data_IF_114625556790
#
_entry.id   IF_114625556790
#
_cell.length_a   1.000
_cell.length_b   1.000
_cell.length_c   1.000
_cell.angle_alpha   90.00
_cell.angle_beta   90.00
_cell.angle_gamma   90.00
#
_symmetry.space_group_name_H-M   'P 1'
#
loop_
_entity.id
_entity.type
_entity.pdbx_description
1 polymer ?
#
# COMPACT_ATOMS: atom_id res chain seq x y z
N UNK A 1 34.33 -32.41 66.64
CA UNK A 1 33.74 -32.14 67.45
C UNK A 1 33.16 -30.72 66.52
N UNK A 2 33.60 -29.85 66.39
CA UNK A 2 33.29 -28.51 65.88
C UNK A 2 32.60 -28.45 64.64
N UNK A 3 32.65 -29.70 63.66
CA UNK A 3 31.92 -29.73 62.60
C UNK A 3 30.83 -30.73 62.55
N UNK A 4 30.11 -31.41 63.76
CA UNK A 4 29.49 -32.14 64.60
C UNK A 4 28.44 -31.09 64.91
N UNK A 5 28.95 -30.14 66.04
CA UNK A 5 28.01 -29.42 66.43
C UNK A 5 27.46 -28.09 65.32
N UNK A 6 27.94 -27.66 64.23
CA UNK A 6 27.81 -26.67 63.15
C UNK A 6 26.44 -27.85 62.25
N UNK A 7 26.54 -28.94 62.20
CA UNK A 7 25.44 -29.84 61.23
C UNK A 7 23.99 -29.88 62.32
N UNK A 8 24.63 -29.66 63.83
CA UNK A 8 23.28 -30.18 64.41
C UNK A 8 22.48 -29.09 64.75
N UNK A 9 22.97 -28.05 64.60
CA UNK A 9 22.27 -26.53 64.84
C UNK A 9 22.12 -25.63 63.18
N UNK A 10 22.23 -26.31 61.99
CA UNK A 10 21.44 -25.52 60.68
C UNK A 10 20.82 -26.18 60.52
N UNK A 11 19.47 -26.67 61.24
CA UNK A 11 18.25 -27.24 60.43
C UNK A 11 17.58 -25.81 60.65
N UNK A 12 17.08 -25.21 59.25
CA UNK A 12 16.47 -24.30 59.02
C UNK A 12 14.98 -24.30 59.70
N UNK A 13 14.46 -23.59 60.80
CA UNK A 13 12.96 -23.92 61.27
C UNK A 13 12.16 -23.86 60.20
N UNK A 14 11.64 -24.93 60.32
CA UNK A 14 10.42 -25.58 59.43
C UNK A 14 9.65 -24.45 58.95
N UNK A 15 9.59 -23.24 59.58
CA UNK A 15 9.21 -21.98 58.82
C UNK A 15 9.81 -21.50 58.18
N UNK A 16 11.45 -21.37 58.28
CA UNK A 16 11.97 -20.68 57.23
C UNK A 16 12.18 -21.54 56.19
N UNK A 17 11.93 -22.88 55.86
CA UNK A 17 11.78 -23.53 54.36
C UNK A 17 10.71 -23.66 54.06
N UNK A 18 9.71 -22.95 54.67
CA UNK A 18 8.18 -22.55 53.85
C UNK A 18 8.00 -21.42 53.05
N UNK A 19 8.80 -20.23 53.89
CA UNK A 19 9.04 -19.27 53.60
C UNK A 19 9.88 -19.06 51.99
N UNK A 20 10.92 -20.38 52.39
CA UNK A 20 12.10 -20.27 51.32
C UNK A 20 11.35 -20.93 49.55
N UNK A 21 10.23 -21.74 49.69
CA UNK A 21 9.68 -22.67 49.05
C UNK A 21 8.55 -21.47 48.43
N UNK A 22 7.88 -20.47 48.92
CA UNK A 22 6.72 -19.97 48.90
C UNK A 22 7.67 -18.90 47.82
N UNK A 23 8.35 -18.37 48.04
CA UNK A 23 9.49 -17.34 47.53
C UNK A 23 9.97 -17.43 46.07
N UNK A 24 10.58 -19.20 45.99
CA UNK A 24 10.65 -19.73 45.35
C UNK A 24 9.71 -19.94 43.66
N UNK A 25 8.78 -20.30 44.26
CA UNK A 25 7.64 -20.48 43.36
C UNK A 25 6.95 -19.51 42.73
N UNK A 26 6.90 -18.23 43.71
CA UNK A 26 6.74 -16.61 43.65
C UNK A 26 7.78 -16.34 42.31
N UNK A 27 8.90 -16.78 42.51
CA UNK A 27 9.68 -15.94 41.05
C UNK A 27 9.64 -16.76 40.22
N UNK A 28 9.29 -18.23 40.60
CA UNK A 28 9.54 -18.79 39.25
C UNK A 28 8.10 -18.51 38.25
N UNK A 29 6.96 -18.16 38.92
CA UNK A 29 5.82 -17.62 37.95
C UNK A 29 6.03 -16.00 37.87
N UNK A 30 6.21 -15.25 38.28
CA UNK A 30 6.81 -14.14 37.55
C UNK A 30 7.67 -14.09 36.33
N UNK A 31 8.91 -15.26 36.43
CA UNK A 31 9.18 -15.46 34.94
C UNK A 31 8.95 -16.21 34.28
N UNK A 32 7.88 -17.03 34.41
CA UNK A 32 7.16 -17.87 33.28
C UNK A 32 5.62 -16.80 32.71
N UNK A 33 5.51 -15.47 33.35
CA UNK A 33 5.04 -14.77 33.01
C UNK A 33 5.85 -13.81 31.73
N UNK A 34 7.27 -13.24 32.71
CA UNK A 34 7.98 -12.44 31.76
C UNK A 34 8.18 -13.00 30.53
N UNK A 35 8.35 -14.45 30.66
CA UNK A 35 9.01 -15.41 29.75
C UNK A 35 7.93 -15.55 28.52
N UNK A 36 6.36 -15.43 28.48
CA UNK A 36 5.41 -15.30 28.25
C UNK A 36 5.22 -14.23 27.42
N UNK A 37 4.94 -12.78 28.17
CA UNK A 37 4.83 -12.17 27.32
C UNK A 37 6.20 -11.45 26.37
N UNK A 38 7.42 -11.75 26.60
CA UNK A 38 8.64 -11.39 25.94
C UNK A 38 8.58 -12.03 24.60
N UNK A 39 7.90 -13.81 24.47
CA UNK A 39 7.63 -14.72 22.93
C UNK A 39 7.01 -14.00 22.45
N UNK A 40 5.42 -12.77 23.15
CA UNK A 40 4.30 -12.42 22.46
C UNK A 40 4.57 -11.35 22.00
N UNK A 41 5.94 -10.46 22.09
CA UNK A 41 6.44 -9.21 21.85
C UNK A 41 6.91 -9.44 20.75
N UNK A 42 8.10 -10.31 20.87
CA UNK A 42 8.87 -11.22 19.71
C UNK A 42 8.07 -11.39 18.39
N UNK A 43 6.87 -12.60 18.62
CA UNK A 43 6.31 -12.63 17.98
C UNK A 43 5.48 -11.74 16.97
N UNK A 44 4.77 -10.49 17.78
CA UNK A 44 4.17 -9.25 17.18
C UNK A 44 4.88 -8.46 16.33
N UNK A 45 6.46 -8.01 16.53
CA UNK A 45 7.68 -7.90 16.18
C UNK A 45 7.84 -8.37 14.43
N UNK A 46 8.21 -9.71 15.00
CA UNK A 46 7.95 -10.69 13.27
C UNK A 46 7.21 -10.48 12.56
N UNK A 47 6.06 -10.54 13.36
CA UNK A 47 4.61 -10.22 12.42
C UNK A 47 4.94 -8.65 11.59
N UNK A 48 4.90 -8.33 12.83
CA UNK A 48 4.60 -6.41 11.73
C UNK A 48 6.35 -6.34 10.97
N UNK A 49 7.19 -6.98 10.81
CA UNK A 49 8.16 -6.62 10.21
C UNK A 49 7.68 -7.33 8.92
N UNK A 50 7.33 -8.90 8.66
CA UNK A 50 7.05 -9.18 7.72
C UNK A 50 5.69 -8.62 6.96
N UNK A 51 4.92 -8.24 7.64
CA UNK A 51 4.25 -7.39 7.05
C UNK A 51 4.40 -6.32 6.25
N UNK A 52 4.85 -5.94 6.74
CA UNK A 52 5.98 -4.50 6.08
C UNK A 52 6.62 -4.23 5.10
N UNK A 53 7.43 -5.70 5.02
CA UNK A 53 8.49 -5.76 3.82
C UNK A 53 7.66 -6.96 2.92
N UNK A 54 6.22 -7.44 2.91
CA UNK A 54 5.36 -7.72 1.68
C UNK A 54 4.86 -6.43 1.56
N UNK A 55 4.14 -5.34 2.07
CA UNK A 55 3.90 -4.09 1.70
C UNK A 55 4.83 -3.29 0.68
N UNK A 56 5.82 -3.63 1.28
CA UNK A 56 7.10 -2.57 0.45
C UNK A 56 7.54 -3.51 -1.13
N UNK A 57 7.43 -4.70 -1.24
CA UNK A 57 7.48 -5.53 -2.12
C UNK A 57 6.36 -5.52 -3.44
N UNK A 58 4.62 -5.34 -2.82
CA UNK A 58 3.87 -5.19 -3.62
C UNK A 58 3.97 -3.52 -4.29
N UNK A 59 4.02 -2.17 -3.10
CA UNK A 59 4.61 -1.40 -3.71
C UNK A 59 5.19 -0.93 -4.76
N UNK A 60 6.45 -1.47 -4.91
CA UNK A 60 7.71 -1.87 -5.69
C UNK A 60 7.51 -2.04 -7.11
N UNK A 61 6.18 -3.65 -7.27
CA UNK A 61 5.48 -3.99 -8.30
C UNK A 61 4.83 -2.84 -8.65
N UNK A 62 4.28 -2.44 -8.22
CA UNK A 62 2.81 -1.49 -8.14
C UNK A 62 3.74 -0.50 -9.26
N UNK A 63 4.70 0.40 -8.26
CA UNK A 63 5.65 1.57 -9.27
C UNK A 63 6.22 0.92 -10.53
N UNK A 64 6.70 0.06 -10.69
CA UNK A 64 6.86 -0.66 -11.70
C UNK A 64 6.31 -0.82 -13.29
N UNK A 65 4.62 -1.41 -12.54
CA UNK A 65 3.67 -1.73 -13.55
C UNK A 65 3.69 -0.13 -14.15
N UNK A 66 3.40 0.58 -13.61
CA UNK A 66 3.05 2.23 -13.67
C UNK A 66 3.92 2.83 -14.56
N UNK A 67 5.12 2.33 -14.56
CA UNK A 67 6.56 3.16 -15.38
C UNK A 67 6.16 2.41 -16.78
N UNK A 68 5.80 0.79 -17.05
CA UNK A 68 6.01 0.20 -17.57
C UNK A 68 4.84 0.85 -18.37
N UNK A 69 3.76 0.92 -17.86
CA UNK A 69 2.16 1.77 -18.24
C UNK A 69 2.07 2.61 -19.24
N UNK A 70 3.30 3.86 -18.65
CA UNK A 70 3.84 5.10 -18.99
C UNK A 70 4.24 4.82 -20.06
N UNK A 71 5.54 3.93 -20.23
CA UNK A 71 6.17 3.78 -21.56
C UNK A 71 5.64 3.19 -22.52
N UNK A 72 4.68 2.29 -22.22
CA UNK A 72 3.55 1.61 -23.46
C UNK A 72 2.84 2.90 -24.01
N UNK A 73 2.13 3.11 -23.29
CA UNK A 73 1.31 4.61 -23.76
C UNK A 73 2.20 5.77 -24.67
N UNK A 74 3.23 6.09 -23.89
CA UNK A 74 4.31 6.51 -24.98
C UNK A 74 4.47 5.79 -26.33
N UNK A 75 4.64 5.19 -26.30
CA UNK A 75 4.99 3.90 -27.87
C UNK A 75 3.72 4.51 -28.49
N UNK A 76 2.50 4.29 -28.05
CA UNK A 76 1.37 4.45 -28.81
C UNK A 76 0.86 5.68 -29.12
N UNK A 77 1.31 7.41 -28.18
CA UNK A 77 1.04 9.02 -28.19
C UNK A 77 2.21 8.94 -29.46
N UNK A 78 3.47 8.72 -29.33
CA UNK A 78 4.14 9.17 -30.32
C UNK A 78 3.80 9.01 -32.12
N UNK A 79 3.83 7.74 -32.40
CA UNK A 79 3.74 7.86 -34.02
C UNK A 79 2.31 8.89 -34.07
N UNK A 80 1.40 8.71 -33.19
CA UNK A 80 -0.06 9.27 -33.94
C UNK A 80 0.32 11.07 -33.48
N UNK A 81 0.85 11.54 -32.62
CA UNK A 81 1.33 12.91 -32.37
C UNK A 81 2.20 12.98 -33.74
N UNK A 82 3.18 12.69 -33.94
CA UNK A 82 4.17 12.51 -35.04
C UNK A 82 3.28 13.22 -36.57
N UNK A 83 2.35 11.77 -36.80
CA UNK A 83 1.51 11.67 -37.88
C UNK A 83 0.17 12.94 -37.56
N UNK A 84 -0.05 13.09 -36.36
CA UNK A 84 -0.80 14.01 -36.81
C UNK A 84 -0.52 15.72 -36.90
N UNK A 85 0.85 15.82 -36.10
CA UNK A 85 1.65 17.19 -36.47
C UNK A 85 2.69 17.35 -38.16
N UNK A 86 2.81 16.10 -38.51
CA UNK A 86 3.01 16.04 -39.79
C UNK A 86 1.92 16.81 -40.84
N UNK A 87 0.40 16.26 -40.69
CA UNK A 87 -0.72 16.51 -41.56
C UNK A 87 -0.95 17.81 -40.72
N UNK A 88 -0.75 18.05 -39.92
CA UNK A 88 -1.13 19.79 -39.57
C UNK A 88 -0.53 20.35 -39.79
N UNK A 89 1.47 20.41 -40.12
CA UNK A 89 2.43 20.90 -40.87
C UNK A 89 1.90 20.94 -42.11
N UNK A 90 1.79 19.79 -43.07
CA UNK A 90 1.98 20.04 -44.16
C UNK A 90 0.62 20.54 -44.41
N UNK A 91 -0.98 20.70 -43.80
CA UNK A 91 -1.93 21.48 -44.27
C UNK A 91 -1.53 23.06 -43.64
N UNK A 92 -0.66 23.28 -42.89
CA UNK A 92 -0.23 24.74 -42.52
C UNK A 92 0.49 25.22 -44.18
N UNK A 93 1.32 24.59 -44.23
CA UNK A 93 2.44 24.95 -45.63
C UNK A 93 1.34 24.93 -46.76
N UNK A 94 0.61 24.47 -47.21
CA UNK A 94 -0.30 24.06 -48.52
C UNK A 94 -1.24 25.10 -48.42
N UNK A 95 -1.55 25.52 -47.21
CA UNK A 95 -3.10 26.42 -46.98
C UNK A 95 -2.42 28.09 -46.39
N UNK A 96 -1.18 28.20 -46.56
CA UNK A 96 -0.26 29.70 -45.86
C UNK A 96 -1.07 30.10 -44.52
N UNK A 97 -1.63 28.82 -43.70
CA UNK A 97 -2.51 29.68 -42.94
C UNK A 97 -2.06 28.76 -41.62
N UNK A 98 -1.59 29.75 -40.72
CA UNK A 98 -0.78 29.47 -39.22
C UNK A 98 -1.73 28.57 -38.55
N UNK A 99 -3.22 28.89 -37.91
CA UNK A 99 -3.95 28.52 -37.91
C UNK A 99 -4.14 26.70 -38.05
N UNK A 100 -3.36 26.18 -38.89
CA UNK A 100 -2.89 24.72 -39.21
C UNK A 100 -2.29 24.26 -37.60
N UNK A 101 -1.41 25.17 -37.69
CA UNK A 101 0.02 24.58 -36.61
C UNK A 101 -0.42 24.25 -35.62
N UNK A 102 -2.13 24.63 -34.67
CA UNK A 102 -2.67 24.97 -33.26
C UNK A 102 -2.72 23.71 -32.51
N UNK A 103 -3.16 22.17 -33.59
CA UNK A 103 -2.83 21.29 -32.72
C UNK A 103 -1.27 21.07 -32.02
N UNK A 104 -0.67 21.23 -33.26
CA UNK A 104 1.33 20.74 -32.86
C UNK A 104 1.30 21.42 -31.03
N UNK A 105 1.00 21.85 -30.49
CA UNK A 105 1.64 22.58 -29.40
C UNK A 105 0.96 21.75 -28.42
N UNK A 106 -0.48 21.50 -28.21
CA UNK A 106 -0.76 20.71 -26.84
C UNK A 106 0.09 19.21 -27.14
N UNK A 107 0.18 18.78 -28.11
CA UNK A 107 0.68 17.26 -28.83
C UNK A 107 1.73 17.49 -28.29
N UNK A 108 2.81 18.17 -28.54
CA UNK A 108 4.25 18.15 -28.06
C UNK A 108 4.40 18.35 -26.53
N UNK A 109 3.41 18.88 -25.94
CA UNK A 109 3.48 19.43 -24.31
C UNK A 109 2.89 17.88 -23.91
N UNK A 110 1.64 17.26 -24.37
CA UNK A 110 1.37 15.98 -24.02
C UNK A 110 2.47 14.87 -24.03
N UNK A 111 3.37 15.14 -25.14
CA UNK A 111 4.00 14.04 -25.65
C UNK A 111 5.45 14.11 -24.71
N UNK A 112 5.78 15.42 -23.98
CA UNK A 112 6.66 15.58 -23.54
C UNK A 112 6.87 15.27 -21.58
N UNK A 113 5.22 15.54 -21.14
CA UNK A 113 4.70 15.21 -19.78
C UNK A 113 5.01 13.83 -20.34
N UNK A 114 4.47 12.88 -21.41
CA UNK A 114 4.85 10.97 -20.79
C UNK A 114 5.83 11.01 -21.63
N UNK A 115 7.18 11.39 -21.69
CA UNK A 115 8.41 11.18 -22.04
C UNK A 115 8.83 11.61 -20.64
N UNK A 116 8.70 12.37 -20.04
CA UNK A 116 9.46 12.77 -18.72
C UNK A 116 8.80 11.87 -17.87
N UNK A 117 7.45 11.08 -17.81
CA UNK A 117 6.71 10.16 -16.71
C UNK A 117 7.77 8.87 -17.08
N UNK A 118 8.05 8.47 -18.83
CA UNK A 118 8.22 7.45 -19.40
C UNK A 118 10.09 6.98 -18.60
N UNK A 119 10.51 8.25 -18.71
CA UNK A 119 12.00 8.20 -18.69
C UNK A 119 12.56 9.22 -18.06
N UNK A 120 11.89 10.11 -17.54
CA UNK A 120 12.41 11.42 -16.63
C UNK A 120 12.39 11.21 -15.12
N UNK A 121 12.83 11.89 -14.40
CA UNK A 121 12.40 11.89 -12.92
C UNK A 121 11.30 12.48 -12.35
N UNK A 122 10.02 12.32 -13.02
CA UNK A 122 9.04 12.55 -12.62
C UNK A 122 8.39 12.10 -11.78
N UNK A 123 8.86 10.60 -11.32
CA UNK A 123 8.21 9.55 -10.39
C UNK A 123 8.59 9.90 -9.10
N UNK A 124 10.38 9.90 -8.98
CA UNK A 124 10.88 10.56 -7.87
C UNK A 124 9.97 11.98 -7.22
N UNK A 125 10.05 12.74 -8.10
CA UNK A 125 8.74 14.29 -7.88
C UNK A 125 7.85 13.47 -7.09
N UNK A 126 7.10 13.05 -7.68
CA UNK A 126 5.79 12.89 -7.29
C UNK A 126 5.57 11.94 -6.26
N UNK A 127 6.68 10.85 -5.64
CA UNK A 127 7.10 10.69 -4.72
C UNK A 127 7.62 11.92 -3.62
N UNK A 128 8.76 12.67 -3.48
CA UNK A 128 9.24 13.49 -3.05
C UNK A 128 7.64 14.98 -2.44
N UNK A 129 6.63 15.04 -3.48
CA UNK A 129 5.78 15.65 -3.23
C UNK A 129 5.03 14.76 -2.29
N UNK A 130 4.67 13.57 -2.72
CA UNK A 130 3.84 13.04 -1.42
C UNK A 130 4.26 12.99 -0.36
N UNK A 131 5.74 12.93 -0.11
CA UNK A 131 6.29 12.73 1.42
C UNK A 131 6.18 14.24 1.87
N UNK A 132 6.45 15.26 0.97
CA UNK A 132 6.29 16.29 1.49
C UNK A 132 4.41 16.47 2.01
N UNK A 133 3.67 16.49 1.20
CA UNK A 133 2.06 16.65 1.10
C UNK A 133 1.62 15.87 2.36
N UNK A 134 2.17 14.32 2.58
CA UNK A 134 2.22 13.60 3.86
C UNK A 134 2.56 14.34 5.51
N UNK A 135 4.16 14.54 5.10
CA UNK A 135 4.66 15.59 6.20
C UNK A 135 3.77 16.85 6.37
N UNK A 136 3.30 17.56 5.57
CA UNK A 136 2.44 18.59 5.85
C UNK A 136 1.00 18.43 6.31
N UNK A 137 0.49 17.03 5.71
CA UNK A 137 -0.86 17.06 6.40
C UNK A 137 -1.36 15.95 7.21
N UNK A 138 0.04 15.48 8.19
CA UNK A 138 -0.21 14.71 8.89
C UNK A 138 -1.38 15.77 10.48
N UNK A 139 -1.63 17.34 10.10
CA UNK A 139 -2.50 18.06 10.74
C UNK A 139 -3.86 18.06 9.79
N UNK A 140 -4.30 17.72 8.40
CA UNK A 140 -5.02 17.74 7.61
C UNK A 140 -5.61 16.19 6.78
N UNK A 141 -5.01 15.55 6.47
CA UNK A 141 -5.52 14.42 5.45
C UNK A 141 -5.89 13.33 6.31
N UNK A 142 -5.73 13.24 7.66
CA UNK A 142 -6.56 12.61 8.72
C UNK A 142 -8.06 12.15 7.78
N UNK A 143 -8.12 11.52 6.68
CA UNK A 143 -9.35 10.85 6.42
C UNK A 143 -8.85 9.43 7.99
N UNK A 144 -9.54 9.89 8.57
CA UNK A 144 -9.76 8.77 9.94
C UNK A 144 -9.27 7.52 9.78
N UNK A 145 -7.71 7.34 10.45
CA UNK A 145 -7.22 6.22 10.36
C UNK A 145 -8.69 5.18 10.54
N UNK A 146 -8.76 3.89 9.42
CA UNK A 146 -9.66 2.94 10.02
C UNK A 146 -9.49 3.04 11.52
N UNK A 147 -10.18 2.91 12.64
CA UNK A 147 -10.50 3.43 13.91
C UNK A 147 -10.15 1.81 14.06
N UNK A 148 -9.17 2.29 15.24
CA UNK A 148 -8.38 0.75 15.97
C UNK A 148 -9.91 -0.42 16.26
N UNK A 149 -10.83 0.64 16.61
CA UNK A 149 -12.21 -0.04 16.84
C UNK A 149 -13.04 -0.97 15.62
N UNK A 150 -12.86 -0.47 14.29
CA UNK A 150 -13.31 -0.82 13.58
C UNK A 150 -12.11 -2.14 12.60
N UNK A 151 -10.78 -1.44 12.64
CA UNK A 151 -10.05 -2.96 13.09
C UNK A 151 -10.02 -4.02 13.96
N UNK A 152 -10.49 -3.59 15.25
CA UNK A 152 -10.90 -4.17 15.88
C UNK A 152 -12.19 -5.42 15.75
N UNK A 153 -13.34 -4.24 15.30
CA UNK A 153 -14.26 -4.98 14.43
C UNK A 153 -14.22 -6.08 13.57
N UNK A 154 -13.30 -5.80 12.74
CA UNK A 154 -13.13 -6.48 11.36
C UNK A 154 -12.10 -8.10 11.75
N UNK A 155 -11.51 -7.57 12.85
CA UNK A 155 -10.44 -8.38 13.80
C UNK A 155 -10.96 -9.60 14.46
N UNK A 156 -12.12 -9.15 15.11
CA UNK A 156 -13.20 -10.13 15.68
C UNK A 156 -14.11 -10.80 15.20
N UNK A 157 -14.51 -10.19 13.66
CA UNK A 157 -14.92 -10.96 13.05
C UNK A 157 -14.46 -11.87 12.28
N UNK A 158 -12.99 -11.57 11.72
CA UNK A 158 -12.06 -13.00 11.61
C UNK A 158 -11.48 -13.30 12.35
N UNK A 159 -11.62 -13.07 13.66
CA UNK A 159 -10.96 -13.84 14.99
C UNK A 159 -12.29 -14.82 14.91
N UNK A 160 -13.28 -14.37 15.26
CA UNK A 160 -15.07 -15.32 15.39
C UNK A 160 -15.00 -16.32 14.08
N UNK A 161 -14.72 -16.53 12.88
CA UNK A 161 -14.53 -17.08 12.14
C UNK A 161 -13.02 -17.95 11.69
N UNK A 162 -12.02 -17.65 12.85
CA UNK A 162 -10.44 -18.33 12.79
C UNK A 162 -10.27 -19.23 13.98
N UNK A 163 -10.70 -18.66 15.41
CA UNK A 163 -10.69 -18.76 16.54
C UNK A 163 -11.54 -20.19 16.59
N UNK A 164 -12.69 -20.39 16.03
CA UNK A 164 -13.76 -21.24 15.70
C UNK A 164 -12.64 -22.10 15.14
N UNK A 165 -11.81 -22.25 14.62
CA UNK A 165 -10.78 -23.28 14.06
C UNK A 165 -9.27 -23.46 14.69
N UNK A 166 -8.97 -22.89 15.46
CA UNK A 166 -7.61 -22.60 16.61
C UNK A 166 -7.66 -22.81 17.82
N UNK A 167 -8.64 -22.82 18.66
CA UNK A 167 -9.51 -22.83 19.89
C UNK A 167 -8.97 -24.27 19.60
N UNK A 168 -9.25 -25.25 19.38
CA UNK A 168 -9.34 -26.54 19.56
C UNK A 168 -7.86 -26.95 19.27
N UNK A 169 -6.99 -26.65 18.18
CA UNK A 169 -5.68 -27.03 18.38
C UNK A 169 -4.83 -26.37 19.76
N UNK A 170 -5.02 -25.18 20.37
CA UNK A 170 -4.47 -24.50 21.11
C UNK A 170 -4.24 -24.72 22.85
N UNK A 171 -5.56 -25.87 23.27
CA UNK A 171 -5.41 -26.08 24.16
C UNK A 171 -4.70 -27.19 25.07
N UNK A 172 -3.61 -27.76 24.15
CA UNK A 172 -3.28 -29.53 24.43
C UNK A 172 -1.18 -29.10 24.71
N UNK A 173 -0.86 -28.12 23.92
CA UNK A 173 0.61 -28.26 23.15
C UNK A 173 1.09 -27.54 24.83
N UNK A 174 1.79 -27.97 26.09
CA UNK A 174 2.61 -27.31 26.86
C UNK A 174 2.94 -28.28 27.80
N UNK A 175 3.51 -29.63 27.27
CA UNK A 175 4.55 -29.99 28.19
C UNK A 175 5.73 -30.74 27.22
N UNK A 176 6.94 -30.33 27.42
CA UNK A 176 8.20 -30.61 26.93
C UNK A 176 8.14 -31.13 25.41
N UNK A 177 8.68 -30.17 24.56
CA UNK A 177 10.03 -30.44 23.79
C UNK A 177 9.94 -28.87 22.84
N UNK A 178 10.68 -28.16 23.35
CA UNK A 178 11.07 -26.64 23.00
C UNK A 178 11.03 -26.36 21.44
N UNK A 179 11.63 -27.62 20.90
CA UNK A 179 11.90 -27.60 19.37
C UNK A 179 11.00 -28.22 18.61
N UNK A 180 10.20 -28.85 18.91
CA UNK A 180 9.30 -29.25 18.40
C UNK A 180 7.90 -28.21 18.07
N UNK A 181 7.57 -28.05 19.27
CA UNK A 181 6.49 -26.65 19.19
C UNK A 181 6.91 -25.32 18.38
N UNK A 182 8.04 -25.12 18.88
CA UNK A 182 8.22 -23.81 17.52
C UNK A 182 7.99 -23.98 15.78
N UNK A 183 8.72 -25.34 15.72
CA UNK A 183 8.61 -25.79 14.18
C UNK A 183 7.12 -25.98 13.76
N UNK A 184 5.75 -26.38 14.65
CA UNK A 184 5.05 -26.27 14.46
C UNK A 184 4.27 -24.87 14.49
N UNK A 185 4.59 -24.00 15.21
CA UNK A 185 4.12 -22.49 15.11
C UNK A 185 4.66 -22.19 13.93
N UNK A 186 5.60 -22.29 13.44
CA UNK A 186 6.20 -21.56 12.38
C UNK A 186 5.65 -21.95 11.13
N UNK A 187 5.41 -23.30 10.95
CA UNK A 187 4.47 -24.04 10.14
C UNK A 187 2.72 -23.12 9.79
N UNK A 188 2.09 -22.93 10.65
CA UNK A 188 0.68 -22.46 11.05
C UNK A 188 1.10 -20.71 10.46
N UNK A 189 2.21 -20.58 10.74
CA UNK A 189 2.61 -18.54 10.37
C UNK A 189 2.75 -18.84 8.85
N UNK A 190 3.65 -19.53 8.50
CA UNK A 190 3.64 -19.97 6.55
C UNK A 190 2.21 -20.02 6.15
N UNK A 191 1.49 -20.42 6.38
CA UNK A 191 0.18 -20.90 6.10
C UNK A 191 -0.45 -20.24 5.92
N UNK A 192 -1.08 -19.49 7.04
CA UNK A 192 -1.30 -17.68 6.97
C UNK A 192 -1.03 -17.21 6.06
N UNK A 193 0.23 -17.04 6.00
CA UNK A 193 1.11 -15.82 4.82
C UNK A 193 0.80 -16.30 3.58
N UNK A 194 1.23 -16.94 3.12
CA UNK A 194 0.53 -18.44 1.76
C UNK A 194 -1.11 -17.94 1.82
N UNK A 195 -1.81 -17.95 2.52
CA UNK A 195 -3.09 -17.86 2.40
C UNK A 195 -3.22 -16.17 1.94
N UNK A 196 -2.39 -15.34 3.37
CA UNK A 196 -3.20 -14.00 3.03
C UNK A 196 -2.16 -13.51 1.53
N UNK A 197 -1.19 -13.73 1.43
CA UNK A 197 -0.21 -13.50 0.29
C UNK A 197 -1.55 -14.14 -1.45
N UNK A 198 -1.79 -15.32 -1.29
CA UNK A 198 -2.83 -15.54 -2.14
C UNK A 198 -4.21 -15.18 -2.32
N UNK A 199 -5.17 -14.69 -1.27
CA UNK A 199 -5.98 -13.73 -1.27
C UNK A 199 -6.24 -12.43 -1.58
N UNK A 200 -4.59 -11.75 -1.49
CA UNK A 200 -4.39 -10.65 -1.76
C UNK A 200 -4.26 -10.51 -3.60
N UNK A 201 -3.24 -11.94 -4.04
CA UNK A 201 -2.96 -11.85 -5.50
C UNK A 201 -4.83 -12.34 -6.21
N UNK A 202 -5.38 -12.82 -5.39
CA UNK A 202 -6.74 -12.96 -6.15
C UNK A 202 -7.75 -11.71 -5.80
N UNK A 203 -7.95 -11.01 -4.78
CA UNK A 203 -8.43 -9.46 -5.37
C UNK A 203 -7.38 -8.37 -6.08
N UNK A 204 -6.28 -8.51 -6.34
CA UNK A 204 -5.26 -7.84 -7.65
C UNK A 204 -5.99 -8.29 -8.97
N UNK A 205 -6.09 -9.70 -9.41
CA UNK A 205 -6.94 -10.39 -10.31
C UNK A 205 -8.09 -9.90 -10.16
N UNK A 206 -8.94 -10.26 -9.56
CA UNK A 206 -10.21 -9.69 -9.30
C UNK A 206 -10.24 -8.28 -9.96
N UNK A 207 -9.95 -7.35 -8.93
CA UNK A 207 -9.50 -5.74 -9.45
C UNK A 207 -9.27 -5.50 -10.93
N UNK A 208 -8.29 -6.27 -11.26
CA UNK A 208 -7.75 -6.50 -13.14
C UNK A 208 -9.22 -7.23 -13.65
N UNK A 209 -9.72 -7.67 -13.20
CA UNK A 209 -10.66 -8.46 -14.37
C UNK A 209 -11.68 -7.94 -14.49
N UNK A 210 -11.91 -6.84 -13.36
CA UNK A 210 -13.45 -5.98 -13.15
C UNK A 210 -13.20 -4.77 -13.85
N UNK A 211 -11.99 -4.25 -14.14
CA UNK A 211 -11.02 -3.39 -14.64
C UNK A 211 -11.46 -3.25 -16.65
N UNK A 212 -10.78 -4.49 -16.38
CA UNK A 212 -11.04 -4.95 -17.74
C UNK A 212 -12.62 -5.63 -18.36
N UNK A 213 -13.63 -5.83 -17.85
CA UNK A 213 -14.78 -6.20 -17.90
C UNK A 213 -15.25 -4.76 -18.10
N UNK A 214 -15.33 -4.08 -17.26
CA UNK A 214 -15.59 -2.44 -17.54
C UNK A 214 -14.94 -2.07 -18.79
N UNK A 215 -14.21 -1.92 -18.99
CA UNK A 215 -13.18 -0.91 -20.45
C UNK A 215 -13.58 -1.79 -20.92
N UNK A 216 -14.38 -3.13 -21.42
CA UNK A 216 -14.74 -3.82 -22.84
C UNK A 216 -16.35 -3.24 -22.73
N UNK A 217 -17.05 -2.91 -21.22
CA UNK A 217 -17.93 -2.15 -21.58
C UNK A 217 -18.33 -1.03 -22.06
N UNK A 218 -17.60 -0.45 -21.54
CA UNK A 218 -17.44 0.68 -22.09
C UNK A 218 -16.72 1.08 -24.07
N UNK A 219 -16.05 0.21 -24.26
CA UNK A 219 -15.30 0.29 -25.36
C UNK A 219 -16.82 0.27 -26.74
N UNK A 220 -17.65 -0.59 -26.57
CA UNK A 220 -19.10 -0.38 -27.36
C UNK A 220 -19.36 1.14 -27.54
N UNK A 221 -20.00 1.86 -26.33
CA UNK A 221 -20.15 3.29 -26.69
C UNK A 221 -19.03 3.84 -27.13
N UNK A 222 -17.68 3.80 -26.63
CA UNK A 222 -16.75 4.76 -27.13
C UNK A 222 -16.15 3.91 -28.99
N UNK A 223 -16.65 3.12 -28.88
CA UNK A 223 -16.23 2.87 -30.56
C UNK A 223 -17.50 3.48 -31.43
N UNK A 224 -18.67 3.45 -30.93
CA UNK A 224 -20.02 4.31 -31.77
C UNK A 224 -19.96 5.84 -31.88
N UNK A 225 -19.63 6.35 -30.70
CA UNK A 225 -19.39 7.90 -30.79
C UNK A 225 -18.48 7.86 -31.40
N UNK A 226 -16.90 7.60 -31.28
CA UNK A 226 -15.89 7.68 -31.99
C UNK A 226 -16.37 7.43 -33.70
N UNK A 227 -16.66 6.48 -34.33
CA UNK A 227 -17.19 6.30 -35.73
C UNK A 227 -18.34 7.27 -36.09
N UNK A 228 -19.20 7.35 -35.23
CA UNK A 228 -20.57 8.56 -35.80
C UNK A 228 -19.53 10.18 -35.87
N UNK A 229 -18.63 10.29 -34.61
CA UNK A 229 -17.92 11.69 -34.38
C UNK A 229 -16.89 11.47 -36.30
N UNK A 230 -16.39 10.30 -36.23
CA UNK A 230 -15.12 10.18 -37.52
C UNK A 230 -16.28 10.72 -38.77
N UNK A 231 -17.12 10.32 -38.90
CA UNK A 231 -18.09 9.61 -40.09
C UNK A 231 -18.94 11.28 -40.74
N UNK A 232 -19.27 12.01 -39.30
CA UNK A 232 -19.50 13.27 -39.00
C UNK A 232 -18.35 14.44 -39.45
N UNK A 233 -17.41 13.93 -39.19
CA UNK A 233 -15.80 14.99 -39.31
C UNK A 233 -15.90 14.51 -40.78
N UNK A 234 -15.72 13.68 -41.46
CA UNK A 234 -15.60 13.32 -43.08
C UNK A 234 -16.46 14.09 -43.79
N UNK A 235 -17.57 14.16 -43.29
CA UNK A 235 -18.55 15.27 -44.25
C UNK A 235 -18.98 16.34 -43.87
N UNK A 236 -18.40 16.66 -43.02
CA UNK A 236 -18.11 18.30 -43.13
C UNK A 236 -16.89 18.36 -43.61
N UNK A 237 -15.87 17.65 -43.81
CA UNK A 237 -14.74 18.05 -44.62
C UNK A 237 -15.25 18.40 -45.79
N UNK A 238 -15.72 17.74 -46.43
CA UNK A 238 -16.82 17.05 -47.89
C UNK A 238 -17.55 18.70 -47.75
N UNK A 239 -18.04 18.59 -46.98
CA UNK A 239 -19.35 19.96 -47.27
C UNK A 239 -18.84 21.09 -47.39
N UNK A 240 -17.59 21.54 -46.59
CA UNK A 240 -16.85 22.72 -46.60
C UNK A 240 -15.86 22.87 -47.49
N UNK A 241 -15.63 21.95 -48.52
CA UNK A 241 -14.21 21.72 -48.74
C UNK A 241 -12.74 22.11 -47.84
N UNK A 242 -13.18 22.11 -46.93
CA UNK A 242 -12.22 22.79 -45.85
C UNK A 242 -11.17 21.60 -45.21
N UNK A 243 -10.27 20.50 -45.81
CA UNK A 243 -9.15 19.69 -45.62
C UNK A 243 -8.93 19.64 -43.49
N UNK A 244 -9.08 21.06 -43.06
CA UNK A 244 -8.77 20.72 -41.78
C UNK A 244 -9.89 19.93 -40.80
N UNK A 245 -10.93 20.02 -40.77
CA UNK A 245 -11.72 18.62 -40.53
C UNK A 245 -11.53 17.28 -40.42
N UNK A 246 -10.20 16.69 -41.32
CA UNK A 246 -10.23 15.63 -41.38
C UNK A 246 -8.68 15.41 -40.50
N UNK A 247 -7.83 16.69 -39.71
CA UNK A 247 -6.84 16.27 -38.74
C UNK A 247 -7.40 15.65 -37.18
N UNK A 248 -8.56 15.82 -37.00
CA UNK A 248 -8.69 15.34 -35.51
C UNK A 248 -9.04 13.81 -35.71
N UNK A 249 -9.37 13.61 -37.00
CA UNK A 249 -9.62 11.84 -37.80
C UNK A 249 -8.22 10.92 -36.70
N UNK A 250 -7.23 11.39 -37.44
CA UNK A 250 -6.30 10.48 -36.88
C UNK A 250 -6.47 10.03 -35.35
N UNK A 251 -5.92 10.98 -34.58
CA UNK A 251 -6.13 10.79 -33.09
C UNK A 251 -7.30 10.01 -32.85
N UNK A 252 -8.47 10.03 -33.14
CA UNK A 252 -9.53 9.25 -32.87
C UNK A 252 -9.50 7.98 -33.06
N UNK A 253 -8.83 7.65 -34.38
CA UNK A 253 -8.84 6.04 -34.76
C UNK A 253 -7.65 5.72 -34.14
N UNK A 254 -6.77 6.61 -33.88
CA UNK A 254 -5.60 5.70 -33.11
C UNK A 254 -5.53 5.21 -31.44
N UNK A 255 -6.62 6.41 -30.48
CA UNK A 255 -7.80 6.33 -29.95
C UNK A 255 -8.11 5.36 -29.44
N UNK A 256 -9.02 4.89 -30.22
CA UNK A 256 -10.02 3.18 -30.75
C UNK A 256 -9.08 2.11 -30.84
N UNK A 257 -7.95 2.59 -31.26
CA UNK A 257 -6.89 1.51 -31.84
C UNK A 257 -6.34 1.11 -30.42
N UNK A 258 -6.08 2.35 -29.97
CA UNK A 258 -5.08 1.93 -28.51
C UNK A 258 -5.91 1.40 -27.23
N UNK A 259 -7.50 1.60 -27.28
CA UNK A 259 -8.63 1.22 -26.41
C UNK A 259 -9.13 -0.30 -26.41
N UNK A 260 -8.76 -0.75 -27.98
CA UNK A 260 -9.06 -2.09 -28.59
C UNK A 260 -7.90 -2.77 -28.23
N UNK A 261 -6.39 -2.31 -28.04
CA UNK A 261 -5.39 -3.42 -27.90
C UNK A 261 -5.39 -3.45 -26.25
N UNK A 262 -6.12 -2.27 -25.09
CA UNK A 262 -5.68 -2.52 -23.89
C UNK A 262 -7.31 -3.52 -23.59
N UNK A 263 -8.69 -3.60 -24.06
CA UNK A 263 -9.48 -4.29 -23.80
C UNK A 263 -9.52 -5.92 -24.28
N UNK A 264 -8.67 -6.23 -25.46
CA UNK A 264 -8.35 -6.74 -26.19
C UNK A 264 -7.25 -7.86 -26.47
N UNK A 265 -6.13 -6.87 -26.55
CA UNK A 265 -5.04 -7.26 -27.14
C UNK A 265 -4.55 -7.95 -25.74
N UNK A 266 -2.56 -8.00 -26.00
CA UNK A 266 -2.46 -8.75 -25.43
C UNK A 266 -1.28 -7.34 -24.21
N UNK A 267 -1.88 -6.21 -24.04
CA UNK A 267 -1.62 -5.09 -23.75
C UNK A 267 -1.06 -5.40 -22.21
N UNK A 268 -1.65 -6.20 -21.21
CA UNK A 268 -1.50 -6.53 -19.88
C UNK A 268 -0.23 -7.23 -19.52
N UNK A 269 0.18 -7.64 -20.59
CA UNK A 269 0.95 -9.59 -20.83
C UNK A 269 2.50 -8.55 -20.94
N UNK A 270 2.28 -7.49 -22.12
CA UNK A 270 3.60 -6.65 -22.88
C UNK A 270 3.76 -5.62 -21.16
N UNK A 271 2.73 -4.99 -20.67
CA UNK A 271 3.12 -4.49 -19.29
C UNK A 271 3.60 -5.09 -18.41
N UNK A 272 2.89 -6.27 -18.22
CA UNK A 272 3.52 -7.38 -16.81
C UNK A 272 5.18 -7.91 -17.25
N UNK A 273 5.19 -7.62 -18.83
CA UNK A 273 6.94 -8.45 -18.70
C UNK A 273 7.96 -6.81 -18.75
N UNK A 274 7.60 -5.94 -19.18
CA UNK A 274 8.12 -4.81 -19.06
C UNK A 274 8.63 -4.38 -17.46
N UNK A 275 7.59 -4.42 -16.79
CA UNK A 275 7.75 -4.33 -15.40
C UNK A 275 8.61 -5.42 -14.62
N UNK A 276 8.36 -6.40 -14.98
CA UNK A 276 9.05 -7.28 -14.73
C UNK A 276 10.55 -7.48 -14.96
N UNK A 277 11.40 -6.91 -16.32
CA UNK A 277 12.01 -6.61 -16.86
C UNK A 277 12.51 -5.20 -15.76
N UNK A 278 11.96 -4.20 -15.91
CA UNK A 278 12.18 -3.03 -15.00
C UNK A 278 12.67 -3.83 -13.58
N UNK A 279 11.69 -4.19 -12.61
CA UNK A 279 12.38 -4.55 -11.61
C UNK A 279 13.09 -5.59 -11.80
N UNK A 280 13.84 -6.56 -12.74
CA UNK A 280 14.91 -7.12 -12.87
C UNK A 280 16.17 -5.96 -12.73
N UNK A 281 16.17 -5.09 -13.59
CA UNK A 281 17.77 -4.52 -13.59
C UNK A 281 17.37 -3.00 -13.19
N UNK A 282 16.60 -2.83 -12.64
CA UNK A 282 16.72 -1.11 -12.33
C UNK A 282 15.64 -1.34 -10.70
N UNK A 283 15.74 -2.16 -9.77
CA UNK A 283 15.12 -2.12 -8.80
C UNK A 283 15.02 -0.57 -7.48
N UNK A 284 16.18 -0.18 -7.76
CA UNK A 284 16.59 0.78 -6.82
C UNK A 284 15.73 2.03 -7.12
N UNK A 285 15.48 2.14 -8.19
CA UNK A 285 14.21 3.46 -8.94
C UNK A 285 12.50 2.69 -8.25
N UNK A 286 12.56 1.74 -7.54
CA UNK A 286 11.19 1.52 -6.93
C UNK A 286 11.20 1.63 -5.86
N UNK A 287 12.26 1.40 -4.88
CA UNK A 287 12.52 1.54 -3.54
C UNK A 287 11.67 2.64 -3.09
N UNK A 288 10.89 2.61 -2.19
CA UNK A 288 10.44 3.81 -1.31
C UNK A 288 11.13 4.75 -1.00
N UNK A 289 11.25 5.88 -1.08
CA UNK A 289 11.87 7.00 -0.79
C UNK A 289 11.68 7.03 0.67
N UNK A 290 13.19 7.23 1.05
CA UNK A 290 13.23 6.70 2.48
C UNK A 290 14.46 5.47 3.07
N UNK A 291 14.08 5.05 2.09
CA UNK A 291 14.66 3.00 2.20
C UNK A 291 13.76 2.21 2.79
N UNK A 292 14.13 0.63 3.02
CA UNK A 292 12.55 0.17 3.91
C UNK A 292 12.72 0.87 5.17
N UNK A 293 11.22 0.63 5.27
CA UNK A 293 10.19 1.38 6.66
C UNK A 293 11.09 0.31 7.88
N UNK A 294 12.23 0.85 8.30
CA UNK A 294 12.93 0.25 9.59
C UNK A 294 11.79 0.13 10.79
N UNK A 295 11.48 -0.65 11.52
CA UNK A 295 11.02 -1.31 12.87
C UNK A 295 11.18 -0.28 13.52
N UNK A 296 12.62 0.60 13.66
CA UNK A 296 13.21 1.74 14.57
C UNK A 296 12.23 2.92 14.13
N UNK A 297 12.30 3.33 12.74
CA UNK A 297 11.10 4.32 12.39
C UNK A 297 10.04 3.95 13.17
N UNK A 298 9.37 2.65 12.78
CA UNK A 298 7.78 2.46 13.43
C UNK A 298 7.54 2.46 14.97
N UNK A 299 8.75 2.11 15.75
CA UNK A 299 8.82 2.45 16.96
C UNK A 299 8.89 4.02 17.70
N UNK A 300 9.95 4.54 16.80
CA UNK A 300 9.75 6.22 16.94
C UNK A 300 8.38 6.86 16.72
N UNK A 301 8.19 6.71 15.53
CA UNK A 301 6.40 6.95 14.88
C UNK A 301 5.61 6.08 16.43
N UNK A 302 5.13 5.21 16.56
CA UNK A 302 4.60 5.05 17.86
C UNK A 302 4.44 5.17 18.99
N UNK A 303 6.41 5.69 19.41
CA UNK A 303 6.21 6.27 20.92
C UNK A 303 6.08 7.98 20.61
N UNK A 304 5.86 8.60 19.36
CA UNK A 304 5.99 10.25 19.12
C UNK A 304 3.78 9.85 19.49
N UNK A 305 3.49 8.57 18.62
CA UNK A 305 1.97 8.88 19.06
C UNK A 305 1.42 8.57 20.44
N UNK A 306 1.81 7.69 20.91
CA UNK A 306 1.88 7.30 22.49
C UNK A 306 1.86 9.10 23.18
N UNK A 307 3.29 9.67 23.04
CA UNK A 307 3.54 11.28 23.71
C UNK A 307 2.21 11.54 23.63
N UNK A 308 1.87 12.00 22.25
CA UNK A 308 0.60 12.69 22.01
C UNK A 308 -0.54 12.73 22.60
N UNK A 309 -1.29 10.90 22.69
CA UNK A 309 -2.48 10.43 23.29
C UNK A 309 -2.25 10.44 24.68
N UNK A 310 -0.76 10.59 24.95
CA UNK A 310 -0.88 11.12 26.66
C UNK A 310 -1.21 12.81 26.90
N UNK A 311 -0.76 13.40 26.29
CA UNK A 311 -1.15 14.75 25.86
C UNK A 311 -2.25 15.05 26.01
N UNK A 312 -3.09 14.25 25.16
CA UNK A 312 -4.62 14.43 24.81
C UNK A 312 -5.46 14.46 26.25
N UNK A 313 -5.07 13.04 26.58
CA UNK A 313 -5.71 12.86 28.29
C UNK A 313 -5.40 13.83 29.00
N UNK A 314 -4.42 14.34 29.34
CA UNK A 314 -3.92 15.24 30.33
C UNK A 314 -4.59 16.39 29.73
N UNK A 315 -4.85 17.07 28.89
CA UNK A 315 -5.26 18.16 28.39
C UNK A 315 -7.12 18.13 28.97
N UNK A 316 -7.39 16.28 28.42
CA UNK A 316 -8.84 16.22 29.04
C UNK A 316 -9.41 16.21 30.17
N UNK A 317 -8.15 15.74 31.02
CA UNK A 317 -8.58 15.60 32.53
C UNK A 317 -8.36 17.28 33.25
N UNK A 318 -7.60 17.96 32.59
CA UNK A 318 -7.42 19.82 32.96
C UNK A 318 -8.49 20.21 32.94
N UNK A 319 -9.14 20.22 31.71
CA UNK A 319 -10.50 20.68 31.20
C UNK A 319 -11.35 20.50 32.30
N UNK A 320 -11.95 19.25 32.23
CA UNK A 320 -12.44 18.50 33.33
C UNK A 320 -12.40 19.00 34.96
N UNK A 321 -11.07 19.26 35.14
CA UNK A 321 -10.74 19.99 36.93
C UNK A 321 -11.26 20.82 36.67
N UNK A 322 -10.61 22.45 35.55
CA UNK A 322 -11.38 23.20 35.26
C UNK A 322 -13.12 23.66 35.33
N UNK A 323 -13.83 22.62 34.98
CA UNK A 323 -15.22 22.55 34.74
C UNK A 323 -15.62 22.56 36.33
N UNK A 324 -15.31 21.39 36.77
CA UNK A 324 -15.73 21.24 38.26
C UNK A 324 -15.47 22.62 39.42
N UNK A 325 -14.06 23.27 39.60
CA UNK A 325 -13.90 24.34 39.70
C UNK A 325 -15.01 25.09 39.63
N UNK A 326 -15.03 25.85 38.33
CA UNK A 326 -16.42 26.71 38.24
C UNK A 326 -17.86 26.43 38.29
N UNK A 327 -17.67 25.37 38.48
CA UNK A 327 -19.42 24.74 39.23
C UNK A 327 -19.29 24.81 40.65
N UNK A 328 -18.09 24.77 41.11
CA UNK A 328 -17.88 24.86 42.86
C UNK A 328 -18.05 26.57 42.84
N UNK A 329 -17.40 27.48 42.09
CA UNK A 329 -17.39 28.71 42.41
C UNK A 329 -18.53 29.21 42.19
N UNK A 330 -19.73 28.94 41.58
CA UNK A 330 -20.97 29.46 41.15
C UNK A 330 -21.87 28.62 42.05
N UNK A 331 -22.05 28.00 43.25
CA UNK A 331 -22.70 27.53 44.21
C UNK A 331 -22.47 28.12 45.45
N UNK A 332 -21.75 29.03 45.73
CA UNK A 332 -21.34 29.83 46.94
C UNK A 332 -21.50 31.05 46.59
#
# INVERSE_FOLDING_TARGET
MVFEWLMKNQTPSRSGAEEIVQRLEKTRTERELALREALVERKNAYKTERELALREALVERKNAYKLAEAKERLNWLLPTGALTALFSGLAAFHHKNVFYSLPIIPIIGLIGHQAHLAYGNKLTVILDLAEKVIADSEARLSTRPISIREIEARVEQQKMATVMSCVDLMGTAFSHDNNADIKELVSIFEEQIQKQVALRNLQFEQDQAFQKAKLAESFGWEFLGSSTTILALIYCAQRYKNRLFAVPTVPLVMYLGYRYNETFGEHEEKIRLEAERLLATQRNLFTPIGGPITLAELDKRRAAWNTSKTLENFIKTIKNSTKIATMQSSNE
#
